data_IF_604388960471
#
_entry.id   IF_604388960471
#
_cell.length_a   1.000
_cell.length_b   1.000
_cell.length_c   1.000
_cell.angle_alpha   90.00
_cell.angle_beta   90.00
_cell.angle_gamma   90.00
#
_symmetry.space_group_name_H-M   'P 1'
#
loop_
_entity.id
_entity.type
_entity.pdbx_description
1 polymer ?
#
# COMPACT_ATOMS: atom_id res chain seq x y z
N UNK A 1 -15.55 7.33 -17.75
CA UNK A 1 -15.64 6.29 -16.94
C UNK A 1 -14.28 6.45 -16.26
N UNK A 2 -13.82 6.20 -14.50
CA UNK A 2 -12.48 5.71 -14.62
C UNK A 2 -11.97 4.70 -14.57
N UNK A 3 -10.93 4.47 -15.28
CA UNK A 3 -9.53 3.29 -15.40
C UNK A 3 -9.88 2.72 -14.05
N UNK A 4 -9.90 0.95 -13.95
CA UNK A 4 -9.91 0.41 -12.54
C UNK A 4 -8.70 0.22 -13.04
N UNK A 5 -8.00 -0.18 -11.64
CA UNK A 5 -6.79 -0.49 -11.04
C UNK A 5 -6.94 -1.87 -10.25
N UNK A 6 -6.55 -3.13 -10.40
CA UNK A 6 -6.44 -4.36 -9.24
C UNK A 6 -5.52 -3.91 -8.01
N UNK A 7 -5.73 -4.09 -7.12
CA UNK A 7 -4.97 -3.54 -6.18
C UNK A 7 -3.57 -4.60 -6.15
N UNK A 8 -3.36 -5.57 -6.72
CA UNK A 8 -1.87 -6.29 -6.60
C UNK A 8 -1.44 -5.55 -7.96
N UNK A 9 -1.78 -4.76 -8.93
CA UNK A 9 -1.52 -3.59 -10.09
C UNK A 9 -0.57 -2.45 -9.47
N UNK A 10 -1.24 -1.64 -8.58
CA UNK A 10 -1.46 -1.00 -7.63
C UNK A 10 0.02 -0.89 -6.57
N UNK A 11 -0.08 -2.07 -5.77
CA UNK A 11 0.69 -2.55 -5.03
C UNK A 11 2.16 -2.74 -5.86
N UNK A 12 2.23 -3.06 -7.10
CA UNK A 12 3.83 -3.10 -8.03
C UNK A 12 3.62 -2.34 -8.25
N UNK A 13 3.30 -1.22 -8.44
CA UNK A 13 3.72 0.25 -8.84
C UNK A 13 3.99 1.03 -7.47
N UNK A 14 3.46 0.75 -6.47
CA UNK A 14 3.82 1.18 -5.17
C UNK A 14 5.53 1.08 -4.93
N UNK A 15 5.29 -0.73 -5.22
CA UNK A 15 6.53 -1.02 -4.77
C UNK A 15 7.87 -0.67 -5.49
N UNK A 16 7.81 -0.06 -6.77
CA UNK A 16 8.67 0.15 -7.76
C UNK A 16 8.99 1.31 -7.18
N UNK A 17 7.94 2.18 -6.96
CA UNK A 17 8.57 3.42 -6.20
C UNK A 17 9.15 3.28 -5.28
N UNK A 18 8.63 3.18 -3.88
CA UNK A 18 9.17 2.70 -2.37
C UNK A 18 10.91 2.30 -2.99
N UNK A 19 10.76 1.01 -3.83
CA UNK A 19 12.40 0.68 -3.99
C UNK A 19 13.37 1.67 -3.76
N UNK A 20 13.42 3.01 -4.80
CA UNK A 20 14.39 3.39 -4.80
C UNK A 20 14.58 4.08 -3.21
N UNK A 21 13.83 3.77 -2.77
CA UNK A 21 13.74 4.38 -1.13
C UNK A 21 14.64 3.38 0.26
N UNK A 22 14.76 1.94 -1.06
CA UNK A 22 14.81 0.82 -0.09
C UNK A 22 14.15 0.38 1.15
N UNK A 23 12.38 0.58 0.88
CA UNK A 23 10.96 0.44 1.10
C UNK A 23 10.12 -0.60 0.53
N UNK A 24 9.69 -0.95 1.20
CA UNK A 24 8.31 -1.96 0.60
C UNK A 24 7.06 -2.36 1.45
N UNK A 25 5.77 -2.10 0.44
CA UNK A 25 5.09 -2.15 0.73
C UNK A 25 4.08 -3.75 1.17
N UNK A 26 3.58 -3.79 2.09
CA UNK A 26 3.41 -5.84 1.84
C UNK A 26 2.05 -6.17 2.75
N UNK A 27 1.08 -6.82 2.64
CA UNK A 27 0.16 -7.04 3.12
C UNK A 27 0.52 -7.27 4.98
N UNK A 28 -0.24 -6.89 5.38
CA UNK A 28 0.52 -6.72 6.98
C UNK A 28 -0.78 -7.66 7.57
N UNK A 29 -0.16 -8.88 8.64
CA UNK A 29 -1.32 -9.46 9.50
C UNK A 29 -0.93 -9.38 10.84
N UNK A 30 -1.25 -9.11 11.76
CA UNK A 30 -1.00 -9.38 12.85
C UNK A 30 -0.47 -10.55 13.77
N UNK A 31 0.34 -11.15 14.82
CA UNK A 31 0.23 -12.22 15.04
C UNK A 31 -0.49 -12.02 16.25
N UNK A 32 -1.10 -11.49 16.95
CA UNK A 32 -2.29 -11.30 17.96
C UNK A 32 -3.62 -10.89 17.57
N UNK A 33 -4.67 -11.66 17.45
CA UNK A 33 -6.04 -10.94 17.14
C UNK A 33 -5.87 -10.16 17.82
N UNK A 34 -6.01 -8.83 17.30
CA UNK A 34 -6.19 -7.77 17.97
C UNK A 34 -8.09 -7.50 17.64
N UNK A 35 -8.99 -6.81 19.00
CA UNK A 35 -9.98 -6.89 18.49
C UNK A 35 -10.08 -5.27 17.76
N UNK A 36 -9.27 -4.40 17.21
CA UNK A 36 -9.11 -3.68 16.45
C UNK A 36 -8.50 -4.46 14.89
N UNK A 37 -9.62 -4.62 14.49
CA UNK A 37 -9.12 -4.52 12.98
C UNK A 37 -8.95 -3.23 12.28
N UNK A 38 -7.76 -2.59 11.36
CA UNK A 38 -8.01 -2.98 10.14
C UNK A 38 -6.70 -2.26 9.56
N UNK A 39 -5.55 -2.90 10.08
CA UNK A 39 -4.31 -2.46 9.49
C UNK A 39 -3.99 -3.67 8.10
N UNK A 40 -3.96 -3.30 7.04
CA UNK A 40 -3.90 -4.18 5.82
C UNK A 40 -2.78 -4.31 5.41
N UNK A 41 -2.13 -2.98 5.38
CA UNK A 41 -0.13 -2.93 4.59
C UNK A 41 0.61 -2.47 5.95
N UNK A 42 1.70 -2.80 5.79
CA UNK A 42 2.92 -1.94 6.25
C UNK A 42 3.89 -1.94 5.27
N UNK A 43 4.48 -0.57 5.16
CA UNK A 43 5.52 -0.21 4.46
C UNK A 43 6.83 -0.55 5.43
N UNK A 44 7.52 -1.16 4.61
CA UNK A 44 8.53 -2.02 5.83
C UNK A 44 10.18 -0.85 5.03
N UNK A 45 11.08 -0.77 5.80
CA UNK A 45 12.53 -0.20 5.74
C UNK A 45 13.04 -1.52 5.71
N UNK A 46 14.08 -1.76 4.61
CA UNK A 46 14.43 -2.93 4.14
C UNK A 46 15.72 -3.05 4.47
N UNK A 47 16.55 -1.84 4.95
CA UNK A 47 17.96 -1.83 5.76
C UNK A 47 17.76 -2.00 7.11
N UNK A 48 17.00 -1.88 7.54
CA UNK A 48 16.43 -1.41 9.30
C UNK A 48 15.47 -2.81 9.29
N UNK A 49 15.16 -3.21 8.30
CA UNK A 49 14.21 -4.38 8.98
C UNK A 49 12.81 -4.10 9.66
N UNK A 50 12.55 -2.58 9.70
CA UNK A 50 11.46 -2.01 10.70
C UNK A 50 10.21 -1.60 9.96
N UNK A 51 9.13 -1.57 10.37
CA UNK A 51 7.77 -0.60 9.91
C UNK A 51 8.12 0.46 9.93
N UNK A 52 8.13 1.39 9.17
CA UNK A 52 7.93 2.58 8.86
C UNK A 52 6.50 3.73 9.00
N UNK A 53 5.58 2.83 8.46
CA UNK A 53 4.08 3.36 8.52
C UNK A 53 3.11 1.98 7.54
N UNK A 54 2.02 2.60 8.66
CA UNK A 54 0.69 1.36 8.40
C UNK A 54 -0.46 2.23 7.43
N UNK A 55 -1.00 1.46 6.55
CA UNK A 55 -1.80 1.32 5.84
C UNK A 55 -3.04 -0.02 5.95
N UNK A 56 -4.27 1.19 6.00
CA UNK A 56 -5.69 0.57 5.73
C UNK A 56 -5.94 0.73 4.19
N UNK A 57 -6.58 -0.59 4.03
CA UNK A 57 -7.04 -0.69 2.36
C UNK A 57 -7.96 0.79 1.80
N UNK A 58 -8.43 1.29 2.41
CA UNK A 58 -9.36 2.53 2.30
C UNK A 58 -8.15 3.32 1.89
N UNK A 59 -6.97 3.58 2.79
CA UNK A 59 -5.90 4.47 2.43
C UNK A 59 -5.07 4.24 1.46
N UNK A 60 -5.27 3.19 0.66
CA UNK A 60 -4.05 3.16 -0.18
C UNK A 60 -3.90 4.46 -1.44
N UNK A 61 -5.85 4.21 -1.52
CA UNK A 61 -5.58 5.17 -2.67
C UNK A 61 -5.24 6.49 -2.99
N UNK A 62 -5.53 7.29 -1.60
CA UNK A 62 -4.32 8.54 -1.15
C UNK A 62 -2.97 8.40 -1.14
N UNK A 63 -2.66 7.21 -0.56
CA UNK A 63 -1.24 7.34 -0.59
C UNK A 63 -0.64 7.24 -2.24
N UNK A 64 -1.24 6.27 -2.26
CA UNK A 64 -0.53 5.89 -3.81
C UNK A 64 -0.77 7.13 -5.12
N UNK A 65 -1.72 7.94 -4.80
CA UNK A 65 -1.91 9.29 -5.58
C UNK A 65 -0.85 10.25 -4.69
N UNK A 66 -0.69 10.11 -3.79
CA UNK A 66 0.51 11.17 -3.00
C UNK A 66 1.80 10.71 -3.68
N UNK A 67 2.39 9.78 -4.25
CA UNK A 67 3.20 8.91 -4.53
C UNK A 67 3.44 9.36 -6.01
N UNK A 68 1.95 9.41 -6.71
CA UNK A 68 2.14 9.78 -8.54
C UNK A 68 1.80 8.36 -8.42
N UNK A 69 1.78 7.15 -7.90
CA UNK A 69 1.49 5.26 -7.98
C UNK A 69 0.42 5.22 -9.08
N UNK A 70 -0.98 6.11 -8.52
CA UNK A 70 -2.38 6.22 -9.11
C UNK A 70 -2.51 8.01 -9.68
N UNK A 71 -2.99 7.34 -11.20
CA UNK A 71 -3.79 8.52 -11.89
C UNK A 71 -4.91 9.18 -11.26
N UNK A 72 -5.39 10.24 -11.55
CA UNK A 72 -6.46 11.16 -11.04
C UNK A 72 -7.67 10.37 -11.78
N UNK A 73 -7.97 9.83 -12.84
CA UNK A 73 -8.74 9.18 -13.72
C UNK A 73 -8.35 7.93 -13.15
N UNK A 74 -7.77 7.00 -12.53
CA UNK A 74 -7.73 5.79 -12.15
C UNK A 74 -8.35 5.48 -10.36
N UNK A 75 -8.94 4.34 -10.38
CA UNK A 75 -9.56 4.06 -9.26
C UNK A 75 -8.94 2.71 -8.92
N UNK A 76 -8.92 2.26 -7.65
CA UNK A 76 -8.84 0.99 -6.98
C UNK A 76 -9.76 0.00 -7.34
N UNK A 77 -9.66 -1.05 -7.86
CA UNK A 77 -10.46 -2.43 -7.36
C UNK A 77 -9.99 -3.39 -6.68
N UNK A 78 -10.92 -3.49 -5.66
CA UNK A 78 -10.47 -4.66 -4.53
C UNK A 78 -10.81 -5.62 -4.76
N UNK A 79 -11.63 -6.26 -5.79
CA UNK A 79 -11.91 -7.44 -6.12
C UNK A 79 -11.11 -8.58 -6.75
#
# INVERSE_FOLDING_TARGET
MKKLVSIRALTARLNRKLAKESKKLLKYKPRLQSNDPIVEYAVVDLKTNSIVNFHMASELQEFARGLGCLASLEEISFE
#
